data_IF_176114241186
#
_entry.id   IF_176114241186
#
_cell.length_a   1.000
_cell.length_b   1.000
_cell.length_c   1.000
_cell.angle_alpha   90.00
_cell.angle_beta   90.00
_cell.angle_gamma   90.00
#
_symmetry.space_group_name_H-M   'P 1'
#
loop_
_entity.id
_entity.type
_entity.pdbx_description
1 polymer ?
#
# COMPACT_ATOMS: atom_id res chain seq x y z
N UNK A 1 -19.89 -9.07 14.91
CA UNK A 1 -19.76 -8.64 15.46
C UNK A 1 -19.58 -6.88 15.13
N UNK A 2 -18.19 -6.44 14.39
CA UNK A 2 -18.05 -4.89 13.95
C UNK A 2 -19.04 -4.66 12.54
N UNK A 3 -19.59 -6.03 12.07
CA UNK A 3 -20.23 -5.87 10.58
C UNK A 3 -21.96 -5.32 10.78
N UNK A 4 -21.84 -6.42 12.06
CA UNK A 4 -23.97 -5.89 12.74
C UNK A 4 -23.59 -4.74 13.40
N UNK A 5 -22.58 -4.29 13.98
CA UNK A 5 -22.42 -2.64 14.88
C UNK A 5 -22.68 -1.65 14.07
N UNK A 6 -21.57 -1.93 12.14
CA UNK A 6 -21.89 -1.13 11.67
C UNK A 6 -23.30 -0.40 10.68
N UNK A 7 -23.78 -1.73 10.60
CA UNK A 7 -25.17 -1.34 9.97
C UNK A 7 -24.87 -1.44 8.30
N UNK A 8 -23.92 -1.55 8.10
CA UNK A 8 -22.88 -0.94 6.72
C UNK A 8 -22.32 -1.95 5.94
N UNK A 9 -21.86 -2.47 4.91
CA UNK A 9 -20.65 -2.85 4.73
C UNK A 9 -19.12 -2.37 5.28
N UNK A 10 -18.43 -2.93 6.09
CA UNK A 10 -17.34 -1.99 6.33
C UNK A 10 -15.99 -3.23 5.41
N UNK A 11 -14.79 -2.34 5.21
CA UNK A 11 -13.71 -2.92 4.52
C UNK A 11 -13.08 -2.86 5.51
N UNK A 12 -12.40 -4.23 6.10
CA UNK A 12 -11.75 -5.26 7.55
C UNK A 12 -10.79 -5.67 6.26
N UNK A 13 -9.87 -4.53 6.67
CA UNK A 13 -8.22 -4.90 6.49
C UNK A 13 -7.25 -5.08 7.52
N UNK A 14 -6.21 -5.77 7.32
CA UNK A 14 -4.88 -6.15 8.39
C UNK A 14 -3.46 -6.28 7.06
N UNK A 15 -2.35 -6.04 7.67
CA UNK A 15 -1.32 -6.54 7.50
C UNK A 15 -0.87 -7.41 7.37
N UNK A 16 -0.93 -8.79 6.28
CA UNK A 16 -1.03 -10.03 6.47
C UNK A 16 -0.04 -10.73 5.04
N UNK A 17 1.28 -10.23 5.76
CA UNK A 17 2.34 -10.60 4.39
C UNK A 17 2.94 -11.78 4.15
N UNK A 18 2.46 -12.72 5.44
CA UNK A 18 3.10 -14.06 5.79
C UNK A 18 2.26 -15.01 6.31
N UNK A 19 0.94 -14.36 5.75
CA UNK A 19 0.04 -15.45 6.22
C UNK A 19 -0.81 -15.14 7.68
N UNK A 20 -1.70 -15.69 7.91
CA UNK A 20 -3.00 -14.96 8.93
C UNK A 20 -2.09 -14.83 10.02
N UNK A 21 -1.61 -16.05 9.90
CA UNK A 21 -0.64 -16.30 11.69
C UNK A 21 0.48 -15.39 12.20
N UNK A 22 1.02 -14.67 11.27
CA UNK A 22 1.48 -13.34 11.78
C UNK A 22 0.91 -12.55 12.43
N UNK A 23 -0.67 -12.09 12.40
CA UNK A 23 -1.86 -11.28 12.98
C UNK A 23 -2.28 -11.72 14.20
N UNK A 24 -3.02 -13.11 13.88
CA UNK A 24 -3.81 -13.94 14.70
C UNK A 24 -3.51 -15.60 14.74
N UNK A 25 -3.17 -15.99 15.81
CA UNK A 25 -3.35 -16.78 16.71
C UNK A 25 -4.07 -18.19 16.17
N UNK A 26 -3.21 -18.91 15.71
CA UNK A 26 -3.81 -20.26 15.05
C UNK A 26 -3.96 -20.38 13.63
N UNK A 27 -3.98 -19.06 12.96
CA UNK A 27 -3.71 -19.04 11.30
C UNK A 27 -2.45 -19.05 10.85
N UNK A 28 -2.05 -19.49 9.51
CA UNK A 28 -1.00 -20.59 8.92
C UNK A 28 -0.14 -19.07 9.03
N UNK A 29 1.49 -19.36 9.18
CA UNK A 29 2.02 -18.56 9.10
C UNK A 29 3.59 -19.04 7.54
N UNK A 30 3.95 -18.20 6.28
CA UNK A 30 4.85 -18.46 5.93
C UNK A 30 5.79 -18.11 6.48
N UNK A 31 6.59 -18.78 5.30
CA UNK A 31 8.58 -17.91 5.64
C UNK A 31 8.24 -16.85 5.00
N UNK A 32 9.12 -15.98 5.30
CA UNK A 32 9.35 -14.48 4.75
C UNK A 32 9.42 -14.23 3.09
N UNK A 33 8.76 -13.77 2.18
CA UNK A 33 8.76 -13.64 1.06
C UNK A 33 10.02 -13.70 0.35
N UNK A 34 11.33 -13.30 1.09
CA UNK A 34 12.67 -12.99 -0.06
C UNK A 34 12.73 -14.45 0.34
N UNK A 35 12.56 -15.60 1.24
CA UNK A 35 12.84 -16.90 0.74
C UNK A 35 12.44 -17.52 0.07
N UNK A 36 10.96 -17.13 -0.18
CA UNK A 36 10.19 -17.83 -1.87
C UNK A 36 10.87 -17.06 -2.81
N UNK A 37 11.84 -15.82 -2.72
CA UNK A 37 12.50 -15.10 -3.65
C UNK A 37 13.44 -16.32 -4.02
N UNK A 38 14.11 -16.97 -3.04
CA UNK A 38 15.21 -17.66 -3.28
C UNK A 38 14.93 -18.92 -3.93
N UNK A 39 13.71 -19.28 -3.80
CA UNK A 39 13.27 -20.61 -4.63
C UNK A 39 13.27 -20.77 -5.62
N UNK A 40 12.66 -19.09 -5.79
CA UNK A 40 12.27 -18.49 -7.44
C UNK A 40 13.82 -18.16 -8.32
N UNK A 41 14.85 -18.25 -7.84
CA UNK A 41 15.77 -18.12 -8.01
C UNK A 41 16.39 -19.26 -8.82
N UNK A 42 16.20 -20.70 -8.12
CA UNK A 42 16.63 -21.62 -8.08
C UNK A 42 16.02 -22.50 -9.27
N UNK A 43 14.28 -22.35 -9.28
CA UNK A 43 13.14 -22.60 -10.07
C UNK A 43 12.49 -22.19 -10.27
N UNK A 44 12.35 -20.99 -11.23
CA UNK A 44 11.06 -20.21 -11.45
C UNK A 44 9.92 -20.40 -11.25
N UNK A 45 9.22 -21.73 -12.04
CA UNK A 45 8.32 -22.31 -11.69
C UNK A 45 7.43 -22.70 -10.41
N UNK A 46 8.61 -23.02 -9.59
CA UNK A 46 8.55 -23.87 -8.72
C UNK A 46 7.85 -22.37 -7.08
N UNK A 47 8.94 -21.06 -8.13
CA UNK A 47 8.42 -20.23 -7.21
C UNK A 47 7.16 -19.37 -7.33
N UNK A 48 7.07 -19.11 -8.26
CA UNK A 48 5.54 -18.82 -8.83
C UNK A 48 4.22 -19.52 -8.19
N UNK A 49 4.32 -20.65 -8.38
CA UNK A 49 3.61 -21.57 -8.10
C UNK A 49 3.36 -21.60 -6.50
N UNK A 50 4.07 -21.65 -5.86
CA UNK A 50 4.26 -21.33 -4.16
C UNK A 50 3.66 -20.06 -4.05
N UNK A 51 4.55 -18.85 -4.44
CA UNK A 51 3.68 -17.46 -4.18
C UNK A 51 2.11 -17.51 -4.39
N UNK A 52 1.71 -18.29 -5.51
CA UNK A 52 0.45 -18.20 -5.92
C UNK A 52 -0.64 -19.01 -4.77
N UNK A 53 0.29 -20.31 -4.09
CA UNK A 53 -0.73 -20.73 -3.27
C UNK A 53 -0.70 -20.41 -2.05
N UNK A 54 0.57 -19.69 -1.58
CA UNK A 54 0.38 -18.84 -0.20
C UNK A 54 -0.40 -17.77 -0.39
N UNK A 55 -0.80 -17.03 -1.54
CA UNK A 55 -1.62 -15.73 -1.76
C UNK A 55 -2.88 -16.59 -1.46
N UNK A 56 -2.98 -18.08 -1.85
CA UNK A 56 -4.57 -18.54 -2.04
C UNK A 56 -4.82 -18.97 -0.29
N UNK A 57 -4.27 -19.43 0.00
CA UNK A 57 -4.14 -20.01 1.31
C UNK A 57 -4.58 -18.73 2.37
N UNK A 58 -3.72 -18.01 2.23
CA UNK A 58 -3.91 -16.33 3.14
C UNK A 58 -5.06 -15.71 2.78
N UNK A 59 -5.43 -15.69 1.40
CA UNK A 59 -6.93 -15.20 1.34
C UNK A 59 -8.53 -15.85 1.35
N UNK A 60 -8.27 -17.37 1.62
CA UNK A 60 -9.13 -18.05 2.37
C UNK A 60 -9.34 -18.06 3.54
N UNK A 61 -7.85 -18.15 4.59
CA UNK A 61 -7.58 -18.14 6.22
C UNK A 61 -8.42 -16.37 6.24
N UNK A 62 -8.00 -15.62 5.99
CA UNK A 62 -8.14 -14.20 5.97
C UNK A 62 -10.29 -14.06 5.75
N UNK A 63 -10.42 -14.52 4.78
CA UNK A 63 -11.89 -14.83 4.67
C UNK A 63 -12.55 -15.08 5.48
N UNK A 64 -12.52 -16.48 6.26
CA UNK A 64 -12.44 -17.21 7.18
C UNK A 64 -13.01 -16.59 8.66
N UNK A 65 -11.80 -15.39 8.92
CA UNK A 65 -12.05 -14.70 9.69
C UNK A 65 -12.44 -13.49 9.74
N UNK A 66 -13.25 -13.08 8.86
CA UNK A 66 -14.01 -12.06 7.95
C UNK A 66 -13.28 -10.73 7.62
N UNK A 67 -12.05 -11.05 7.45
CA UNK A 67 -11.35 -9.79 6.67
C UNK A 67 -12.15 -9.68 5.49
N UNK A 68 -11.89 -8.63 4.86
CA UNK A 68 -11.92 -9.04 2.86
C UNK A 68 -10.59 -7.96 2.47
N UNK A 69 -9.64 -7.29 3.11
CA UNK A 69 -8.93 -6.68 2.46
C UNK A 69 -7.34 -6.32 3.03
N UNK A 70 -6.48 -7.13 2.51
CA UNK A 70 -4.96 -7.29 2.65
C UNK A 70 -4.46 -6.35 2.27
N UNK A 71 -3.47 -5.65 3.23
CA UNK A 71 -2.36 -4.66 2.92
C UNK A 71 -1.21 -5.45 2.31
N UNK A 72 -1.26 -5.93 1.53
CA UNK A 72 -0.16 -6.77 0.87
C UNK A 72 -0.64 -6.96 -1.05
N UNK A 73 0.59 -7.66 -1.27
CA UNK A 73 1.60 -7.71 -1.03
C UNK A 73 2.81 -6.61 -0.76
N UNK A 74 3.78 -6.86 -0.35
CA UNK A 74 5.04 -5.82 -0.45
C UNK A 74 5.33 -5.76 -1.94
N UNK A 75 5.61 -4.57 -2.49
CA UNK A 75 5.91 -4.70 -3.92
C UNK A 75 7.23 -3.74 -3.78
N UNK A 76 7.70 -3.39 -2.89
CA UNK A 76 9.64 -2.63 -2.74
C UNK A 76 10.26 -3.81 -2.64
N UNK A 77 11.60 -3.58 -3.45
CA UNK A 77 12.46 -4.39 -4.38
C UNK A 77 13.58 -3.64 -3.18
N UNK A 78 13.88 -5.47 -2.40
CA UNK A 78 15.37 -5.06 -1.41
C UNK A 78 16.43 -4.87 -1.88
N UNK A 79 16.82 -3.77 -2.35
CA UNK A 79 17.88 -3.04 -3.70
C UNK A 79 18.93 -2.52 -2.54
N UNK A 80 18.21 -2.30 -1.38
CA UNK A 80 19.34 -1.53 -0.39
C UNK A 80 19.91 -2.65 0.75
N UNK A 81 20.65 -3.31 1.16
CA UNK A 81 20.92 -4.63 2.04
C UNK A 81 21.18 -3.30 3.56
N UNK A 82 20.75 -1.96 3.20
CA UNK A 82 20.85 -1.33 5.00
C UNK A 82 19.46 -0.94 5.01
N UNK A 83 18.69 -1.49 4.16
CA UNK A 83 17.27 -0.99 4.56
C UNK A 83 16.80 -2.04 5.84
N UNK A 84 15.80 -0.73 6.87
CA UNK A 84 15.96 -1.64 8.11
C UNK A 84 14.58 -2.33 8.26
N UNK A 85 13.51 -1.87 7.34
CA UNK A 85 12.05 -1.79 7.11
C UNK A 85 11.53 -3.39 6.18
N UNK A 86 12.43 -3.20 4.92
CA UNK A 86 11.88 -3.67 3.68
C UNK A 86 12.53 -5.22 4.13
N UNK A 87 13.55 -5.45 3.58
CA UNK A 87 14.29 -6.67 4.16
C UNK A 87 13.48 -8.08 3.76
N UNK A 88 13.61 -8.43 4.48
CA UNK A 88 12.13 -9.81 4.42
C UNK A 88 11.25 -9.79 4.27
N UNK A 89 10.57 -9.21 3.98
CA UNK A 89 9.12 -8.50 3.37
C UNK A 89 9.22 -8.57 2.08
N UNK A 90 10.17 -7.88 1.15
CA UNK A 90 10.35 -8.31 0.21
C UNK A 90 10.09 -9.50 -1.12
N UNK A 91 9.27 -9.64 -2.18
CA UNK A 91 9.79 -10.27 -2.85
C UNK A 91 10.79 -10.76 -3.94
N UNK A 92 11.57 -10.28 -3.47
CA UNK A 92 13.15 -9.92 -4.42
C UNK A 92 13.65 -9.16 -4.38
N UNK A 93 14.76 -8.79 -4.64
CA UNK A 93 16.21 -8.43 -4.90
C UNK A 93 16.13 -7.41 -6.27
N UNK A 94 15.50 -7.63 -7.12
CA UNK A 94 15.41 -7.05 -8.44
C UNK A 94 13.71 -6.76 -8.71
N UNK A 95 13.44 -6.15 -10.14
CA UNK A 95 11.79 -5.83 -10.54
C UNK A 95 11.91 -7.11 -11.14
N UNK A 96 11.74 -8.08 -11.75
CA UNK A 96 11.50 -8.96 -12.73
C UNK A 96 10.92 -9.47 -11.18
N UNK A 97 11.55 -10.34 -10.60
CA UNK A 97 11.02 -11.18 -9.35
C UNK A 97 10.28 -10.67 -8.71
N UNK A 98 10.22 -9.51 -8.03
CA UNK A 98 9.34 -8.99 -7.36
C UNK A 98 8.15 -8.79 -8.13
N UNK A 99 8.20 -8.29 -9.49
CA UNK A 99 6.88 -8.19 -10.03
C UNK A 99 5.80 -9.83 -10.76
N UNK A 100 6.89 -10.50 -10.85
CA UNK A 100 6.75 -12.53 -11.04
C UNK A 100 6.42 -12.39 -10.03
N UNK A 101 6.70 -12.58 -8.32
CA UNK A 101 6.35 -13.33 -7.33
C UNK A 101 4.89 -12.84 -6.98
N UNK A 102 4.87 -10.92 -6.96
CA UNK A 102 3.63 -10.49 -6.55
C UNK A 102 2.46 -10.43 -6.99
N UNK A 103 2.44 -10.47 -8.62
CA UNK A 103 1.16 -10.57 -9.36
C UNK A 103 0.88 -12.44 -9.21
N UNK A 104 1.94 -13.39 -8.89
CA UNK A 104 1.40 -14.68 -8.60
C UNK A 104 0.85 -14.83 -6.90
N UNK A 105 1.48 -14.21 -6.21
CA UNK A 105 0.77 -13.64 -4.73
C UNK A 105 -0.83 -13.24 -4.96
N UNK A 106 -0.72 -12.03 -5.37
CA UNK A 106 -2.40 -11.25 -5.85
C UNK A 106 -3.24 -11.80 -6.54
N UNK A 107 -3.07 -13.29 -7.62
CA UNK A 107 -3.77 -13.76 -8.22
C UNK A 107 -4.10 -14.86 -7.27
N UNK A 108 -3.26 -15.57 -6.24
CA UNK A 108 -3.96 -16.36 -5.29
C UNK A 108 -4.89 -16.13 -4.68
N UNK A 109 -4.77 -14.79 -4.03
CA UNK A 109 -5.34 -13.81 -3.13
C UNK A 109 -7.02 -13.49 -3.53
N UNK A 110 -6.91 -13.35 -4.89
CA UNK A 110 -8.16 -12.83 -5.79
C UNK A 110 -9.09 -14.05 -5.77
N UNK A 111 -8.76 -15.31 -5.95
CA UNK A 111 -9.33 -16.56 -5.52
C UNK A 111 -10.63 -16.91 -4.88
N UNK A 112 -10.33 -15.85 -3.62
CA UNK A 112 -10.72 -16.32 -2.65
C UNK A 112 -11.81 -14.75 -2.32
N UNK A 113 -12.24 -13.73 -3.21
CA UNK A 113 -12.39 -12.78 -3.13
C UNK A 113 -11.97 -11.58 -2.29
N UNK A 114 -10.94 -11.65 -1.96
CA UNK A 114 -10.29 -10.54 -0.80
C UNK A 114 -9.42 -9.17 -1.57
N UNK A 115 -9.80 -8.06 -0.82
CA UNK A 115 -9.21 -6.91 -1.94
C UNK A 115 -7.62 -7.21 -1.62
N UNK A 116 -6.68 -6.83 -2.53
CA UNK A 116 -5.26 -6.60 -2.42
C UNK A 116 -4.81 -5.47 -2.36
N UNK A 117 -3.65 -4.75 -1.85
CA UNK A 117 -3.13 -3.79 -1.65
C UNK A 117 -1.50 -3.96 -2.19
N UNK A 118 -1.29 -3.21 -2.81
CA UNK A 118 0.28 -3.13 -3.56
C UNK A 118 0.88 -1.64 -2.81
N UNK A 119 2.07 -2.05 -1.73
CA UNK A 119 3.05 -1.05 -0.85
C UNK A 119 4.20 -1.32 -1.03
N UNK A 120 5.27 -0.29 -0.90
CA UNK A 120 4.53 1.33 -0.49
C UNK A 120 4.86 1.68 -1.69
N UNK A 121 4.31 2.50 -2.15
CA UNK A 121 4.16 3.49 -3.57
C UNK A 121 5.41 4.62 -2.88
N UNK A 122 6.07 4.97 -4.05
CA UNK A 122 6.32 4.65 -5.30
C UNK A 122 7.54 3.65 -4.95
N UNK A 123 8.20 3.33 -3.90
CA UNK A 123 8.81 1.87 -3.52
C UNK A 123 9.48 2.63 -2.62
N UNK A 124 9.67 1.49 -1.43
CA UNK A 124 10.52 1.86 -0.21
C UNK A 124 12.07 1.46 -0.06
N UNK A 125 11.98 0.25 -1.18
CA UNK A 125 13.18 -0.82 -0.93
C UNK A 125 14.68 0.09 -0.68
N UNK A 126 14.97 1.20 -1.99
CA UNK A 126 15.88 2.08 -1.63
C UNK A 126 16.25 3.27 -0.48
N UNK A 127 15.76 2.54 1.06
CA UNK A 127 16.00 3.87 1.84
C UNK A 127 16.67 2.97 2.74
N UNK A 128 17.71 3.82 4.00
CA UNK A 128 18.38 3.75 5.23
C UNK A 128 17.51 4.16 6.40
N UNK A 129 16.39 4.74 6.56
CA UNK A 129 15.49 5.13 7.88
C UNK A 129 14.35 4.29 7.46
N UNK A 130 13.84 4.21 8.88
CA UNK A 130 12.85 3.65 9.28
C UNK A 130 11.71 4.61 9.14
N UNK A 131 10.63 4.65 8.09
CA UNK A 131 9.68 5.31 8.23
C UNK A 131 8.61 5.55 9.38
N UNK A 132 8.55 4.42 10.55
CA UNK A 132 8.04 4.92 11.61
C UNK A 132 8.78 5.50 12.56
N UNK A 133 9.97 5.96 12.05
CA UNK A 133 10.70 6.88 13.22
C UNK A 133 10.87 8.24 12.42
N UNK A 134 11.52 8.15 11.54
CA UNK A 134 11.50 9.34 10.44
C UNK A 134 11.24 8.86 9.36
N UNK A 135 11.12 10.28 8.29
CA UNK A 135 11.03 10.44 7.09
C UNK A 135 12.06 10.37 6.26
N UNK A 136 11.97 9.01 5.53
CA UNK A 136 13.01 8.25 4.86
C UNK A 136 13.21 9.77 3.39
N UNK A 137 14.31 9.70 3.01
CA UNK A 137 14.90 10.41 1.78
C UNK A 137 15.18 9.97 0.46
N UNK A 138 14.64 9.82 -0.81
CA UNK A 138 15.03 8.87 -1.36
C UNK A 138 15.64 9.66 -2.88
N UNK A 139 16.59 9.72 -2.94
CA UNK A 139 17.20 10.59 -3.95
C UNK A 139 17.26 10.30 -5.67
N UNK A 140 16.22 9.60 -5.91
CA UNK A 140 15.45 8.50 -7.28
C UNK A 140 15.27 9.62 -8.28
N UNK A 141 14.98 10.44 -9.57
CA UNK A 141 14.57 10.37 -10.23
C UNK A 141 13.55 10.12 -10.61
N UNK A 142 12.47 10.59 -10.92
CA UNK A 142 11.59 9.79 -12.01
C UNK A 142 11.57 8.93 -13.18
N UNK A 143 12.96 9.13 -13.53
CA UNK A 143 13.80 7.75 -14.73
C UNK A 143 13.72 6.76 -14.06
N UNK A 144 14.33 7.25 -13.16
CA UNK A 144 14.98 6.08 -12.18
C UNK A 144 14.19 4.87 -11.13
N UNK A 145 13.19 5.62 -10.71
CA UNK A 145 11.57 5.09 -10.54
C UNK A 145 10.70 3.97 -11.79
N UNK A 146 10.47 4.52 -12.92
CA UNK A 146 10.07 4.16 -13.70
C UNK A 146 11.03 3.04 -14.38
N UNK A 147 12.06 3.01 -14.96
CA UNK A 147 13.17 1.65 -15.03
C UNK A 147 13.31 0.47 -13.40
N UNK A 148 12.80 0.84 -12.50
CA UNK A 148 13.01 -0.03 -11.45
C UNK A 148 11.89 -0.02 -10.33
N UNK A 149 11.83 0.86 -9.39
CA UNK A 149 10.31 0.33 -8.46
C UNK A 149 8.79 0.68 -9.25
N UNK A 150 8.55 1.41 -10.06
CA UNK A 150 7.36 1.17 -10.64
C UNK A 150 6.97 -0.09 -11.31
N UNK A 151 8.31 -0.49 -11.74
CA UNK A 151 7.77 -1.96 -12.57
C UNK A 151 6.67 -2.79 -12.10
N UNK A 152 7.09 -3.17 -10.82
CA UNK A 152 5.95 -4.32 -9.91
C UNK A 152 4.90 -3.76 -9.79
N UNK A 153 4.73 -2.12 -9.61
CA UNK A 153 2.83 -1.54 -9.09
C UNK A 153 2.45 -1.63 -10.65
N UNK A 154 2.68 -1.24 -11.70
CA UNK A 154 2.91 -1.15 -13.20
C UNK A 154 2.02 -2.65 -13.22
N UNK A 155 3.27 -3.81 -13.14
CA UNK A 155 2.38 -4.98 -13.49
C UNK A 155 0.98 -5.59 -12.46
N UNK A 156 1.00 -5.22 -11.43
CA UNK A 156 -0.43 -4.80 -10.27
C UNK A 156 -1.56 -4.50 -11.08
N UNK A 157 -1.17 -2.95 -11.33
CA UNK A 157 -2.32 -2.47 -11.73
C UNK A 157 -2.57 -3.09 -12.79
N UNK A 158 -2.42 -3.62 -13.76
CA UNK A 158 -2.09 -4.05 -15.36
C UNK A 158 -3.13 -5.15 -14.97
N UNK A 159 -2.72 -6.29 -13.81
CA UNK A 159 -3.06 -7.41 -13.42
C UNK A 159 -4.63 -6.79 -12.85
N UNK A 160 -5.27 -5.54 -12.59
CA UNK A 160 -6.16 -5.41 -11.54
C UNK A 160 -5.88 -5.58 -10.05
N UNK A 161 -5.12 -4.44 -9.25
CA UNK A 161 -4.69 -4.85 -8.03
C UNK A 161 -6.30 -3.84 -7.45
N UNK A 162 -6.69 -4.14 -6.35
CA UNK A 162 -7.77 -3.35 -5.58
C UNK A 162 -7.45 -1.68 -5.31
N UNK A 163 -6.46 -1.98 -4.53
CA UNK A 163 -5.73 -0.90 -4.11
C UNK A 163 -4.05 -0.66 -4.10
N UNK A 164 -3.91 0.47 -3.65
CA UNK A 164 -2.35 1.11 -3.95
C UNK A 164 -1.81 2.03 -2.35
N UNK A 165 -1.45 1.59 -1.71
CA UNK A 165 -0.83 2.43 -0.31
C UNK A 165 0.00 3.01 -0.65
N UNK A 166 0.20 4.62 -0.27
CA UNK A 166 1.56 5.47 -0.96
C UNK A 166 2.21 5.43 0.73
N UNK A 167 3.30 5.10 0.76
CA UNK A 167 4.18 5.04 1.37
C UNK A 167 4.78 6.28 1.89
N UNK A 168 5.19 7.29 3.70
CA UNK A 168 5.62 8.15 4.18
C UNK A 168 7.16 8.40 3.13
N UNK A 169 7.18 8.32 2.32
CA UNK A 169 8.59 8.92 1.69
C UNK A 169 8.65 10.11 0.96
N UNK A 170 10.23 10.78 1.04
CA UNK A 170 10.66 11.80 0.57
C UNK A 170 10.78 11.42 -0.85
N UNK A 171 10.94 11.97 -1.55
CA UNK A 171 11.53 12.43 -3.42
C UNK A 171 12.03 13.60 -3.78
N UNK A 172 13.06 14.39 -3.25
CA UNK A 172 13.54 15.50 -3.65
C UNK A 172 13.67 16.79 -5.41
N UNK A 173 13.74 14.80 -5.71
CA UNK A 173 13.83 15.04 -7.37
C UNK A 173 12.76 15.46 -7.92
N UNK A 174 11.73 14.46 -7.39
CA UNK A 174 10.09 15.06 -8.04
C UNK A 174 9.33 15.66 -7.34
N UNK A 175 9.05 16.03 -5.63
CA UNK A 175 8.04 16.93 -5.37
C UNK A 175 9.15 17.12 -4.43
N UNK A 176 9.83 18.35 -4.33
CA UNK A 176 10.86 19.35 -3.59
C UNK A 176 10.28 20.03 -2.59
N UNK A 177 8.73 19.38 -2.10
CA UNK A 177 7.85 20.40 -1.46
C UNK A 177 7.44 19.04 -0.25
N UNK A 178 6.68 18.05 -0.20
CA UNK A 178 5.76 17.12 -0.06
C UNK A 178 6.48 15.97 0.17
N UNK A 179 5.93 15.05 0.95
CA UNK A 179 6.17 13.22 0.97
C UNK A 179 5.24 12.95 0.23
N UNK A 180 5.52 11.76 -0.64
CA UNK A 180 4.40 11.08 -1.38
C UNK A 180 2.86 11.19 -1.00
N UNK A 181 3.05 10.55 0.22
CA UNK A 181 1.55 10.82 1.26
C UNK A 181 0.66 11.53 0.78
N UNK A 182 1.71 13.12 0.68
CA UNK A 182 1.08 14.31 0.11
C UNK A 182 1.17 14.82 -0.98
N UNK A 183 2.04 14.57 -2.05
CA UNK A 183 2.78 15.18 -2.93
C UNK A 183 1.08 14.64 -4.09
N UNK A 184 0.48 15.84 -4.65
CA UNK A 184 -0.53 15.60 -6.14
C UNK A 184 0.27 14.97 -7.16
N UNK A 185 1.85 15.31 -6.97
CA UNK A 185 2.56 15.22 -8.52
C UNK A 185 2.75 13.29 -8.09
N UNK A 186 3.04 12.83 -7.28
CA UNK A 186 3.44 11.67 -7.10
C UNK A 186 1.95 10.64 -6.99
N UNK A 187 0.59 11.53 -6.48
CA UNK A 187 -0.45 10.57 -6.46
C UNK A 187 -0.97 10.76 -7.52
N UNK A 188 -1.46 11.91 -7.74
CA UNK A 188 -2.16 12.38 -9.10
C UNK A 188 -1.40 12.33 -10.38
N UNK A 189 -0.14 12.92 -10.52
CA UNK A 189 0.42 13.09 -12.36
C UNK A 189 0.89 11.40 -12.39
N UNK A 190 1.79 10.67 -11.28
CA UNK A 190 2.29 9.38 -11.56
C UNK A 190 1.43 8.30 -11.27
N UNK A 191 0.56 8.14 -9.98
CA UNK A 191 0.15 6.64 -9.92
C UNK A 191 -1.07 6.69 -10.67
N UNK A 192 -1.83 8.10 -10.62
CA UNK A 192 -3.47 8.11 -11.14
C UNK A 192 -3.64 8.51 -13.12
N UNK A 193 -2.67 9.49 -13.18
CA UNK A 193 -2.62 9.83 -14.53
C UNK A 193 -1.60 8.95 -15.95
N UNK A 194 -0.56 8.48 -15.64
CA UNK A 194 0.66 8.29 -15.53
C UNK A 194 0.36 6.84 -16.12
N UNK A 195 0.00 6.04 -14.49
CA UNK A 195 0.33 4.45 -14.44
C UNK A 195 -1.55 4.26 -14.64
N UNK A 196 -2.22 5.06 -14.66
CA UNK A 196 -3.49 4.80 -14.91
C UNK A 196 -4.15 3.83 -13.85
N UNK A 197 -3.70 4.00 -13.07
CA UNK A 197 -5.36 3.45 -11.92
C UNK A 197 -6.28 4.44 -11.20
N UNK A 198 -6.66 3.23 -11.39
CA UNK A 198 -8.39 3.57 -11.29
C UNK A 198 -8.81 3.07 -10.01
N UNK A 199 -8.44 2.22 -9.31
CA UNK A 199 -8.77 1.42 -7.44
C UNK A 199 -8.41 2.58 -6.41
N UNK A 200 -8.75 2.02 -5.57
CA UNK A 200 -8.60 2.73 -4.08
C UNK A 200 -6.99 3.29 -4.25
N UNK A 201 -7.01 4.12 -3.83
CA UNK A 201 -5.47 4.92 -2.63
C UNK A 201 -6.04 4.68 -1.05
N UNK A 202 -4.68 4.28 -0.17
CA UNK A 202 -4.77 4.05 0.58
C UNK A 202 -3.61 4.91 1.33
N UNK A 203 -3.28 5.63 2.07
CA UNK A 203 -2.40 6.03 2.79
C UNK A 203 -1.40 5.21 3.87
N UNK A 204 -0.63 5.53 3.95
CA UNK A 204 0.33 4.42 5.05
C UNK A 204 -0.35 5.02 6.56
N UNK A 205 0.24 4.60 7.41
CA UNK A 205 -0.41 5.17 8.53
C UNK A 205 0.03 6.07 9.25
N UNK A 206 -0.92 7.13 9.37
CA UNK A 206 -0.53 8.92 9.23
C UNK A 206 -0.10 9.22 10.90
N UNK A 207 -0.19 7.86 11.82
CA UNK A 207 0.36 8.01 13.40
C UNK A 207 2.24 7.62 13.22
N UNK A 208 2.17 7.49 11.94
CA UNK A 208 3.82 6.96 11.96
C UNK A 208 4.41 8.58 11.87
N UNK A 209 5.64 8.51 12.77
CA UNK A 209 6.50 9.90 13.02
C UNK A 209 6.44 10.82 11.86
N UNK A 210 7.26 10.27 10.72
CA UNK A 210 7.48 10.39 9.11
C UNK A 210 6.58 11.76 8.86
N UNK A 211 4.83 11.56 9.68
CA UNK A 211 4.03 12.62 9.17
C UNK A 211 3.98 13.08 10.43
N UNK A 212 3.10 12.78 11.61
CA UNK A 212 2.61 12.68 12.46
C UNK A 212 3.23 14.35 13.23
N UNK A 213 4.61 14.07 13.53
CA UNK A 213 5.52 15.10 14.12
C UNK A 213 5.23 16.30 13.51
N UNK A 214 4.97 16.05 12.27
CA UNK A 214 5.52 17.78 11.42
C UNK A 214 3.89 18.15 10.93
N UNK A 215 2.95 17.22 10.46
CA UNK A 215 1.83 18.04 10.13
C UNK A 215 0.33 18.12 11.10
N UNK A 216 0.54 17.25 11.95
CA UNK A 216 -0.54 16.82 12.88
C UNK A 216 -1.99 16.32 12.23
N UNK A 217 -2.43 15.53 13.09
CA UNK A 217 -3.98 14.60 12.34
C UNK A 217 -4.98 15.03 11.38
N UNK A 218 -5.08 16.64 11.89
CA UNK A 218 -6.07 17.09 10.99
C UNK A 218 -5.40 17.83 9.52
N UNK A 219 -4.58 18.28 9.95
CA UNK A 219 -3.98 18.77 8.39
C UNK A 219 -3.26 17.76 7.34
N UNK A 220 -2.49 16.63 7.90
CA UNK A 220 -2.13 15.55 7.55
C UNK A 220 -2.88 14.89 6.54
N UNK A 221 -4.12 14.78 7.11
CA UNK A 221 -6.13 14.05 6.32
C UNK A 221 -5.86 14.71 5.59
N UNK A 222 -5.90 16.44 5.16
CA UNK A 222 -6.72 17.51 4.38
C UNK A 222 -5.66 17.06 3.13
N UNK A 223 -4.22 17.14 3.58
CA UNK A 223 -3.17 17.14 2.43
C UNK A 223 -3.08 15.94 1.72
N UNK A 224 -3.36 15.08 2.03
CA UNK A 224 -3.50 13.94 1.95
C UNK A 224 -4.43 13.25 1.19
N UNK A 225 -6.03 13.55 1.65
CA UNK A 225 -7.51 13.81 0.80
C UNK A 225 -7.01 14.91 -0.88
N UNK A 226 -6.30 15.62 -0.16
CA UNK A 226 -6.34 16.64 -1.61
C UNK A 226 -5.00 16.34 -2.84
N UNK A 227 -3.75 15.32 -1.82
CA UNK A 227 -3.19 15.47 -2.97
C UNK A 227 -3.90 13.78 -4.01
N UNK A 228 -5.08 13.10 -3.09
CA UNK A 228 -5.26 12.29 -4.21
C UNK A 228 -5.91 10.81 -3.90
N UNK A 229 -5.66 10.58 -2.60
CA UNK A 229 -5.41 9.72 -1.75
C UNK A 229 -7.41 9.33 -0.84
N UNK A 230 -7.48 8.28 -1.32
CA UNK A 230 -9.28 7.88 -1.06
C UNK A 230 -9.92 7.41 0.45
N UNK A 231 -8.82 6.62 0.70
CA UNK A 231 -9.01 6.01 2.25
C UNK A 231 -7.47 6.66 3.20
N UNK A 232 -7.94 7.30 4.02
CA UNK A 232 -7.02 8.13 5.23
C UNK A 232 -6.70 6.85 6.68
N UNK A 233 -5.28 6.16 6.79
CA UNK A 233 -5.64 5.12 7.64
C UNK A 233 -4.81 5.74 9.19
N UNK A 234 -5.35 5.12 10.09
CA UNK A 234 -4.99 5.55 11.45
C UNK A 234 -4.04 6.93 11.21
N UNK A 235 -5.23 7.76 11.42
CA UNK A 235 -4.66 9.37 11.87
C UNK A 235 -4.64 9.40 13.08
N UNK A 236 -3.66 9.96 14.05
CA UNK A 236 -3.05 9.81 15.54
C UNK A 236 -4.26 9.92 16.15
N UNK A 237 -5.11 11.44 16.13
CA UNK A 237 -6.48 11.41 16.43
C UNK A 237 -7.66 11.74 15.16
N UNK A 238 -8.20 11.04 15.31
CA UNK A 238 -9.44 10.09 14.44
C UNK A 238 -10.65 11.60 14.63
N UNK A 239 -10.93 12.16 15.67
CA UNK A 239 -11.80 13.43 15.41
C UNK A 239 -11.20 14.71 14.89
N UNK A 240 -10.05 14.59 15.10
CA UNK A 240 -9.45 16.12 13.98
C UNK A 240 -9.29 15.74 12.99
N UNK A 241 -9.14 14.87 12.48
CA UNK A 241 -9.17 14.43 10.75
C UNK A 241 -10.39 14.64 10.10
N UNK A 242 -11.17 14.11 11.07
CA UNK A 242 -13.19 14.17 10.38
C UNK A 242 -13.31 15.84 10.68
N UNK A 243 -13.14 16.07 11.41
CA UNK A 243 -13.38 17.71 11.53
C UNK A 243 -12.81 18.75 10.40
N UNK A 244 -11.47 18.03 10.79
CA UNK A 244 -10.20 19.32 9.74
C UNK A 244 -10.83 18.89 8.01
N UNK A 245 -11.62 17.73 7.71
CA UNK A 245 -11.97 17.48 6.66
C UNK A 245 -13.08 17.88 6.26
N UNK A 246 -14.04 17.72 7.15
CA UNK A 246 -15.31 18.53 7.15
C UNK A 246 -15.47 19.70 6.69
N UNK A 247 -14.61 20.69 7.17
CA UNK A 247 -14.39 22.13 7.35
C UNK A 247 -14.07 22.41 6.03
N UNK A 248 -13.33 22.01 5.71
CA UNK A 248 -12.38 22.22 4.23
C UNK A 248 -13.38 21.52 3.09
N UNK A 249 -14.34 20.48 3.10
CA UNK A 249 -15.61 20.58 2.02
C UNK A 249 -16.56 21.42 2.10
N UNK A 250 -16.89 21.59 3.58
CA UNK A 250 -18.29 22.71 4.17
C UNK A 250 -17.61 24.15 3.36
N UNK A 251 -16.19 24.53 3.62
CA UNK A 251 -15.63 25.68 2.82
C UNK A 251 -15.93 25.75 1.33
N UNK A 252 -15.86 24.54 0.94
CA UNK A 252 -15.51 24.48 -0.50
C UNK A 252 -13.91 24.31 -0.98
N UNK A 253 -13.05 24.41 -0.14
CA UNK A 253 -11.97 24.01 -0.44
C UNK A 253 -11.06 22.86 -0.85
N UNK A 254 -11.92 21.91 -0.31
CA UNK A 254 -12.17 20.68 -0.99
C UNK A 254 -13.42 20.33 -1.91
N UNK A 255 -13.32 19.40 -2.73
CA UNK A 255 -15.02 20.18 -3.70
C UNK A 255 -15.33 18.67 -3.26
N UNK A 256 -16.98 18.66 -3.53
CA UNK A 256 -17.67 17.83 -3.19
C UNK A 256 -17.63 16.56 -4.31
N UNK A 257 -17.04 17.00 -5.35
CA UNK A 257 -16.81 16.03 -6.63
C UNK A 257 -15.48 15.19 -6.04
N UNK A 258 -14.40 15.68 -5.82
CA UNK A 258 -13.55 14.91 -5.23
C UNK A 258 -13.91 13.95 -4.40
N UNK A 259 -14.83 14.44 -3.31
CA UNK A 259 -15.32 13.15 -1.88
C UNK A 259 -16.05 12.31 -3.08
N UNK A 260 -17.30 12.44 -4.08
CA UNK A 260 -17.71 11.70 -4.31
C UNK A 260 -17.25 10.66 -5.37
N UNK A 261 -15.85 11.23 -5.69
CA UNK A 261 -14.94 10.38 -7.03
C UNK A 261 -14.52 8.88 -5.72
N UNK A 262 -14.30 9.52 -4.63
CA UNK A 262 -13.60 8.62 -3.78
C UNK A 262 -14.97 7.35 -2.97
N UNK A 263 -16.02 8.14 -2.93
CA UNK A 263 -17.07 7.25 -2.73
C UNK A 263 -17.30 6.23 -3.66
N UNK A 264 -17.04 7.02 -4.70
CA UNK A 264 -17.17 6.01 -5.81
C UNK A 264 -16.67 4.44 -5.59
N UNK A 265 -15.46 5.25 -5.79
CA UNK A 265 -14.28 3.93 -5.58
C UNK A 265 -14.20 3.33 -4.68
N UNK A 266 -14.60 3.36 -3.49
CA UNK A 266 -14.90 2.69 -2.56
C UNK A 266 -15.89 1.63 -2.24
N UNK A 267 -17.18 1.78 -2.87
CA UNK A 267 -18.65 1.16 -3.32
C UNK A 267 -18.23 0.12 -4.45
N UNK A 268 -17.53 0.77 -5.16
CA UNK A 268 -16.79 -0.76 -6.20
C UNK A 268 -16.02 -2.25 -5.75
N UNK A 269 -15.22 -1.71 -4.46
CA UNK A 269 -14.96 -2.71 -4.15
C UNK A 269 -15.60 -2.76 -3.01
#
# INVERSE_FOLDING_TARGET
VLKQWAGKPLLLCADIEEGVGQRFYGGTQFVPPLGIAQIYKNDNNLGISIAEKIGYFTGKEAKNIGLNWLLAPVCDINNNSKNPVINLRAWGEDQNTVKRLTCAYQRGVSRSNILTCAKHFPGHGNSEIDSHLELPIIHNDLSELERFELIPFQSLINQGVNSVMIGHLFFPMIDPIYPATLSKILVNDLLRKQLKFNGLVVSDALVMNAISDKYGSGRAAVMAFDAGIDLILMPKDIDEAIDALTEEIYSGRISLERLNISRKRRKKE
#
